data_IF_395724510592
#
_entry.id   IF_395724510592
#
_cell.length_a   1.000
_cell.length_b   1.000
_cell.length_c   1.000
_cell.angle_alpha   90.00
_cell.angle_beta   90.00
_cell.angle_gamma   90.00
#
_symmetry.space_group_name_H-M   'P 1'
#
loop_
_entity.id
_entity.type
_entity.pdbx_description
1 polymer ?
#
# COMPACT_ATOMS: atom_id res chain seq x y z
N UNK A 1 4.13 15.02 -14.42
CA UNK A 1 2.63 14.81 -13.23
C UNK A 1 2.84 14.07 -12.24
N UNK A 2 3.30 14.87 -11.18
CA UNK A 2 3.48 14.36 -9.91
C UNK A 2 2.53 13.98 -9.03
N UNK A 3 1.16 14.54 -9.46
CA UNK A 3 0.39 14.39 -8.41
C UNK A 3 -0.88 13.27 -8.35
N UNK A 4 -0.26 12.30 -8.51
CA UNK A 4 -1.02 10.94 -8.47
C UNK A 4 0.06 10.19 -8.54
N UNK A 5 1.02 10.40 -7.64
CA UNK A 5 1.96 9.30 -7.49
C UNK A 5 2.01 9.01 -5.97
N UNK A 6 1.45 7.92 -5.95
CA UNK A 6 1.10 7.05 -4.65
C UNK A 6 0.12 6.51 -4.23
N UNK A 7 -1.15 7.23 -5.30
CA UNK A 7 -2.25 7.05 -4.87
C UNK A 7 -3.49 5.40 -4.94
N UNK A 8 -2.04 4.89 -5.83
CA UNK A 8 -2.65 3.57 -6.62
C UNK A 8 -1.13 2.53 -5.81
N UNK A 9 -1.66 1.29 -5.77
CA UNK A 9 -0.75 -0.14 -5.81
C UNK A 9 -0.11 -0.34 -6.71
N UNK A 10 1.06 0.61 -7.19
CA UNK A 10 1.73 0.11 -7.83
C UNK A 10 2.78 -1.19 -7.76
N UNK A 11 2.19 -2.40 -8.32
CA UNK A 11 3.19 -3.65 -8.38
C UNK A 11 4.23 -3.44 -9.53
N UNK A 12 5.39 -4.21 -9.15
CA UNK A 12 6.36 -4.21 -10.60
C UNK A 12 5.90 -5.62 -11.38
N UNK A 13 6.03 -5.10 -12.93
CA UNK A 13 5.78 -6.15 -13.56
C UNK A 13 6.11 -7.10 -13.58
N UNK A 14 6.58 -8.16 -12.46
CA UNK A 14 6.78 -9.72 -12.41
C UNK A 14 5.67 -9.82 -11.37
N UNK A 15 5.21 -9.34 -10.46
CA UNK A 15 4.08 -9.39 -9.37
C UNK A 15 2.49 -9.14 -10.13
N UNK A 16 2.59 -7.92 -11.64
CA UNK A 16 1.01 -7.92 -11.61
C UNK A 16 0.30 -9.44 -12.20
N UNK A 17 0.81 -10.59 -12.16
CA UNK A 17 0.07 -11.97 -11.86
C UNK A 17 -0.29 -12.34 -10.69
N UNK A 18 -0.15 -11.73 -9.94
CA UNK A 18 -0.19 -12.09 -8.53
C UNK A 18 -1.04 -10.61 -7.79
N UNK A 19 -1.30 -9.99 -8.01
CA UNK A 19 -2.15 -8.30 -8.01
C UNK A 19 -3.06 -8.51 -6.80
N UNK A 20 -3.76 -9.80 -7.45
CA UNK A 20 -5.07 -10.01 -6.69
C UNK A 20 -4.49 -10.69 -5.46
N UNK A 21 -4.00 -11.14 -5.32
CA UNK A 21 -3.24 -12.57 -4.23
C UNK A 21 -2.83 -11.42 -3.15
N UNK A 22 -2.18 -10.34 -3.76
CA UNK A 22 -1.06 -9.11 -3.02
C UNK A 22 -2.07 -8.16 -2.39
N UNK A 23 -3.33 -7.59 -3.04
CA UNK A 23 -4.20 -6.97 -2.98
C UNK A 23 -4.77 -7.24 -1.89
N UNK A 24 -5.30 -8.73 -1.48
CA UNK A 24 -6.18 -9.39 -0.52
C UNK A 24 -5.14 -9.41 0.74
N UNK A 25 -4.07 -9.49 0.54
CA UNK A 25 -3.41 -9.62 1.81
C UNK A 25 -2.41 -8.09 2.37
N UNK A 26 -3.10 -7.18 1.73
CA UNK A 26 -2.24 -6.01 1.69
C UNK A 26 -3.34 -5.18 3.00
N UNK A 27 -3.40 -4.75 4.27
CA UNK A 27 -4.35 -3.93 4.81
C UNK A 27 -4.27 -2.52 4.40
N UNK A 28 -6.15 -2.37 3.64
CA UNK A 28 -6.03 -1.36 3.57
C UNK A 28 -5.78 -0.06 4.40
N UNK A 29 -4.76 1.10 3.70
CA UNK A 29 -4.54 2.51 4.54
C UNK A 29 -5.11 3.29 4.26
N UNK A 30 -6.09 4.06 5.71
CA UNK A 30 -6.94 5.23 5.41
C UNK A 30 -5.56 6.54 5.34
N UNK A 31 -5.74 6.83 3.86
CA UNK A 31 -4.97 8.05 3.33
C UNK A 31 -5.45 9.77 4.18
N UNK A 32 -6.51 9.32 4.91
CA UNK A 32 -6.61 10.53 5.88
C UNK A 32 -6.08 10.73 6.36
N UNK A 33 -5.94 11.71 7.13
CA UNK A 33 -4.63 12.64 8.50
C UNK A 33 -4.68 11.39 9.35
N UNK A 34 -4.36 10.48 9.96
CA UNK A 34 -4.33 9.56 10.95
C UNK A 34 -3.56 10.37 12.05
N UNK A 35 -3.76 10.49 13.59
CA UNK A 35 -3.94 10.68 14.59
C UNK A 35 -3.07 9.54 15.57
N UNK A 36 -3.05 8.52 14.65
CA UNK A 36 -2.67 6.52 15.71
C UNK A 36 -1.13 6.66 15.78
N UNK A 37 -0.79 6.55 16.41
CA UNK A 37 1.06 6.26 16.73
C UNK A 37 1.07 4.66 16.71
N UNK A 38 1.25 5.16 15.44
CA UNK A 38 1.64 3.10 14.99
C UNK A 38 2.95 3.17 15.30
N UNK A 39 3.77 1.98 16.91
CA UNK A 39 4.55 1.88 16.68
C UNK A 39 5.00 0.67 16.34
N UNK A 40 6.15 0.46 15.26
CA UNK A 40 7.12 -0.45 14.26
C UNK A 40 7.61 -1.81 15.23
N UNK A 41 6.54 -2.94 14.95
CA UNK A 41 6.99 -4.17 15.30
C UNK A 41 8.29 -4.67 14.94
N UNK A 42 9.48 -4.51 15.20
CA UNK A 42 10.93 -5.13 14.68
C UNK A 42 11.14 -6.23 15.47
N UNK A 43 11.04 -7.24 14.66
CA UNK A 43 11.03 -8.75 14.70
C UNK A 43 12.55 -8.89 14.08
#
# INVERSE_FOLDING_TARGET
PYETVGEILSLPPFLEGERKQIEASVRPIDTVRSTLKIEKEYL
#
